data_IF_459977611921
#
_entry.id   IF_459977611921
#
_cell.length_a   1.000
_cell.length_b   1.000
_cell.length_c   1.000
_cell.angle_alpha   90.00
_cell.angle_beta   90.00
_cell.angle_gamma   90.00
#
_symmetry.space_group_name_H-M   'P 1'
#
loop_
_entity.id
_entity.type
_entity.pdbx_description
1 polymer ?
#
# COMPACT_ATOMS: atom_id res chain seq x y z
N UNK A 1 -35.94 -41.18 -7.49
CA UNK A 1 -35.29 -40.77 -6.34
C UNK A 1 -34.23 -40.47 -6.54
N UNK A 2 -33.53 -38.99 -6.89
CA UNK A 2 -33.21 -38.11 -5.68
C UNK A 2 -31.74 -38.07 -4.82
N UNK A 3 -31.05 -37.21 -5.54
CA UNK A 3 -29.86 -36.94 -5.60
C UNK A 3 -29.03 -36.72 -4.38
N UNK A 4 -28.07 -37.21 -3.70
CA UNK A 4 -27.74 -36.94 -2.54
C UNK A 4 -25.88 -36.43 -2.95
N UNK A 5 -25.72 -35.59 -3.58
CA UNK A 5 -25.31 -34.45 -3.68
C UNK A 5 -24.73 -34.03 -2.33
N UNK A 6 -23.97 -34.92 -1.26
CA UNK A 6 -23.58 -33.76 -0.17
C UNK A 6 -22.05 -33.60 -0.55
N UNK A 7 -21.13 -32.80 0.16
CA UNK A 7 -21.75 -31.87 0.88
C UNK A 7 -21.20 -30.19 0.68
N UNK A 8 -22.17 -29.02 0.58
CA UNK A 8 -21.84 -27.92 1.09
C UNK A 8 -20.99 -27.77 1.72
N UNK A 9 -20.08 -26.46 1.40
CA UNK A 9 -18.91 -25.95 2.01
C UNK A 9 -19.47 -26.22 3.44
N UNK A 10 -17.99 -26.65 3.56
CA UNK A 10 -18.14 -27.58 5.40
C UNK A 10 -17.82 -26.07 5.89
N UNK A 11 -18.89 -25.24 6.99
CA UNK A 11 -18.62 -24.27 7.62
C UNK A 11 -17.59 -24.64 8.92
N UNK A 12 -16.39 -24.15 8.13
CA UNK A 12 -15.08 -23.94 9.25
C UNK A 12 -15.48 -23.70 10.60
N UNK A 13 -15.80 -24.27 11.59
CA UNK A 13 -16.27 -24.47 12.74
C UNK A 13 -15.56 -23.01 13.66
N UNK A 14 -15.60 -21.90 13.57
CA UNK A 14 -15.18 -20.68 14.04
C UNK A 14 -15.64 -20.70 15.38
N UNK A 15 -14.38 -20.47 16.01
CA UNK A 15 -14.21 -20.57 17.73
C UNK A 15 -14.21 -19.29 18.35
N UNK A 16 -15.80 -18.64 18.29
CA UNK A 16 -16.03 -17.51 18.49
C UNK A 16 -15.94 -17.56 20.13
N UNK A 17 -16.16 -18.47 21.04
CA UNK A 17 -16.07 -18.69 22.31
C UNK A 17 -14.61 -18.65 22.74
N UNK A 18 -13.54 -19.20 22.62
CA UNK A 18 -11.83 -19.30 22.73
C UNK A 18 -11.37 -18.15 22.28
N UNK A 19 -11.75 -17.17 21.34
CA UNK A 19 -10.79 -15.73 20.39
C UNK A 19 -10.94 -14.99 21.69
N UNK A 20 -9.65 -14.98 22.15
CA UNK A 20 -8.56 -14.19 23.14
C UNK A 20 -7.80 -13.27 21.70
N UNK A 21 -7.13 -12.23 22.81
CA UNK A 21 -6.86 -11.07 22.22
C UNK A 21 -5.03 -11.55 21.93
N UNK A 22 -4.79 -12.59 22.08
CA UNK A 22 -3.69 -13.49 21.43
C UNK A 22 -4.19 -14.03 19.79
N UNK A 23 -5.08 -14.95 19.96
CA UNK A 23 -5.40 -15.26 18.70
C UNK A 23 -6.00 -13.94 17.85
N UNK A 24 -6.50 -12.56 18.07
CA UNK A 24 -6.95 -11.78 17.22
C UNK A 24 -5.40 -10.95 17.09
N UNK A 25 -4.55 -11.20 18.04
CA UNK A 25 -3.25 -10.31 17.66
C UNK A 25 -2.58 -10.97 16.15
N UNK A 26 -2.24 -12.43 16.49
CA UNK A 26 -1.77 -13.55 15.18
C UNK A 26 -2.46 -12.86 14.21
N UNK A 27 -3.99 -13.31 14.49
CA UNK A 27 -4.73 -12.79 12.87
C UNK A 27 -4.28 -11.67 11.98
N UNK A 28 -4.43 -10.63 13.30
CA UNK A 28 -4.32 -9.37 12.24
C UNK A 28 -2.60 -9.23 12.30
N UNK A 29 -1.34 -9.74 12.84
CA UNK A 29 -0.50 -10.02 12.54
C UNK A 29 0.01 -10.70 10.84
N UNK A 30 -1.14 -12.08 10.84
CA UNK A 30 -1.21 -12.33 9.42
C UNK A 30 -1.85 -11.75 8.31
N UNK A 31 -2.81 -10.55 8.35
CA UNK A 31 -3.48 -10.03 7.40
C UNK A 31 -2.51 -8.27 6.93
N UNK A 32 -1.77 -8.18 8.30
CA UNK A 32 -0.80 -7.29 7.78
C UNK A 32 0.36 -7.51 7.16
N UNK A 33 0.99 -8.91 7.51
CA UNK A 33 1.82 -9.74 6.51
C UNK A 33 1.48 -9.77 5.50
N UNK A 34 0.15 -9.75 5.02
CA UNK A 34 -0.35 -10.30 3.83
C UNK A 34 -0.81 -9.17 2.75
N UNK A 35 -0.78 -7.96 3.46
CA UNK A 35 -0.98 -6.23 2.68
C UNK A 35 -0.03 -5.64 2.61
N UNK A 36 1.10 -6.38 3.07
CA UNK A 36 2.30 -5.38 2.85
C UNK A 36 2.94 -5.40 1.88
N UNK A 37 3.56 -4.30 0.84
CA UNK A 37 3.96 -4.49 0.08
C UNK A 37 5.42 -4.65 -0.01
N UNK A 38 6.15 -5.34 -0.73
CA UNK A 38 8.02 -4.98 -0.30
C UNK A 38 8.08 -3.71 -1.38
N UNK A 39 9.59 -3.32 -1.18
CA UNK A 39 9.90 -2.04 -1.96
C UNK A 39 11.16 -2.24 -1.93
N UNK A 40 12.12 -1.33 -2.87
CA UNK A 40 13.39 -0.65 -3.10
C UNK A 40 13.68 0.60 -3.79
N UNK A 41 14.57 1.51 -3.45
CA UNK A 41 14.86 2.66 -3.81
C UNK A 41 15.70 2.04 -5.22
N UNK A 42 15.29 2.06 -6.07
CA UNK A 42 16.48 2.57 -7.14
C UNK A 42 17.61 3.31 -7.78
N UNK A 43 18.64 2.91 -8.15
CA UNK A 43 19.53 3.52 -8.56
C UNK A 43 18.97 4.87 -9.45
N UNK A 44 17.85 5.02 -10.45
CA UNK A 44 17.80 5.60 -11.16
C UNK A 44 16.81 6.77 -10.23
N UNK A 45 16.45 6.81 -8.99
CA UNK A 45 15.60 7.59 -7.77
C UNK A 45 14.54 7.56 -8.17
N UNK A 46 13.84 6.27 -8.06
CA UNK A 46 12.36 5.59 -8.38
C UNK A 46 12.18 4.73 -7.03
N UNK A 47 11.14 5.21 -6.27
CA UNK A 47 10.30 3.85 -5.10
C UNK A 47 10.06 3.04 -6.31
N UNK A 48 10.27 1.77 -5.82
CA UNK A 48 9.78 0.41 -6.91
C UNK A 48 8.77 -0.23 -5.78
N UNK A 49 7.49 -0.38 -5.76
CA UNK A 49 6.94 -0.96 -5.13
C UNK A 49 6.76 -2.40 -5.58
N UNK A 50 6.35 -3.00 -4.78
CA UNK A 50 6.21 -4.84 -5.06
C UNK A 50 4.67 -5.04 -4.70
N UNK A 51 3.71 -5.63 -5.38
CA UNK A 51 2.33 -6.23 -4.54
C UNK A 51 2.73 -7.34 -4.51
N UNK A 52 1.87 -7.75 -3.82
CA UNK A 52 1.60 -9.19 -3.55
C UNK A 52 1.50 -10.33 -4.48
N UNK A 53 0.54 -9.39 -6.05
CA UNK A 53 0.09 -10.22 -6.68
C UNK A 53 1.30 -10.02 -7.79
N UNK A 54 2.25 -9.37 -7.56
CA UNK A 54 3.55 -9.39 -8.51
C UNK A 54 3.36 -8.05 -9.42
N UNK A 55 2.04 -7.25 -8.78
CA UNK A 55 2.38 -5.94 -9.70
C UNK A 55 3.61 -5.27 -9.52
N UNK A 56 4.45 -4.08 -10.49
CA UNK A 56 5.49 -3.48 -9.70
C UNK A 56 4.86 -1.77 -9.97
N UNK A 57 5.08 -1.04 -9.47
CA UNK A 57 4.65 0.28 -9.02
C UNK A 57 6.10 1.12 -8.95
N UNK A 58 6.33 2.25 -10.39
CA UNK A 58 7.39 2.82 -10.27
C UNK A 58 7.16 4.22 -10.04
N UNK A 59 7.16 4.53 -8.60
CA UNK A 59 7.16 6.56 -8.79
C UNK A 59 8.36 7.21 -8.48
N UNK A 60 8.47 8.43 -8.68
CA UNK A 60 10.03 9.22 -9.17
C UNK A 60 9.64 9.92 -8.20
N UNK A 61 11.27 9.40 -7.03
CA UNK A 61 11.61 10.20 -6.05
C UNK A 61 11.87 11.45 -5.81
N UNK A 62 12.50 12.29 -6.95
CA UNK A 62 12.51 13.64 -6.80
C UNK A 62 11.17 13.96 -8.14
N UNK A 63 10.89 14.83 -7.04
CA UNK A 63 9.71 15.71 -8.19
C UNK A 63 10.13 17.42 -8.45
N UNK A 64 9.66 17.55 -9.56
CA UNK A 64 9.51 19.15 -9.72
C UNK A 64 9.07 19.96 -9.06
N UNK A 65 9.12 21.27 -8.42
CA UNK A 65 8.78 22.44 -7.76
C UNK A 65 6.87 22.34 -8.20
N UNK A 66 6.38 22.52 -9.26
CA UNK A 66 5.24 22.58 -9.48
C UNK A 66 4.37 20.80 -9.41
N UNK A 67 5.05 20.05 -9.36
CA UNK A 67 4.27 18.73 -9.10
C UNK A 67 3.74 18.68 -7.41
N UNK A 68 5.30 18.85 -6.76
CA UNK A 68 4.89 18.57 -5.49
C UNK A 68 4.11 20.10 -5.02
N UNK A 69 3.76 21.25 -5.42
CA UNK A 69 2.94 22.16 -5.02
C UNK A 69 1.45 21.74 -5.06
N UNK A 70 1.28 20.67 -6.75
CA UNK A 70 0.11 19.91 -6.77
C UNK A 70 -0.30 19.32 -6.07
N UNK A 71 0.81 18.86 -5.46
CA UNK A 71 0.38 17.64 -4.43
C UNK A 71 0.24 18.19 -3.05
N UNK A 72 0.73 18.60 -2.60
CA UNK A 72 0.74 19.14 -1.33
C UNK A 72 -0.62 20.47 -1.52
N UNK A 73 -1.21 20.89 -2.57
CA UNK A 73 -2.26 21.46 -2.23
C UNK A 73 -3.04 20.25 -1.62
N UNK A 74 -3.50 19.01 -1.58
CA UNK A 74 -3.99 17.95 -0.72
C UNK A 74 -3.86 17.71 0.24
N UNK A 75 -2.97 18.15 1.62
CA UNK A 75 -2.83 17.92 2.53
C UNK A 75 -4.23 17.53 3.22
N UNK A 76 -5.31 17.83 2.69
CA UNK A 76 -6.76 17.33 4.08
C UNK A 76 -6.74 15.99 3.56
N UNK A 77 -6.39 15.63 2.71
CA UNK A 77 -6.69 14.42 1.81
C UNK A 77 -5.71 12.96 2.21
N UNK A 78 -6.14 11.60 2.68
CA UNK A 78 -5.53 11.02 2.82
C UNK A 78 -4.21 10.63 1.84
N UNK A 79 -3.08 9.86 2.32
CA UNK A 79 -2.42 9.11 1.35
C UNK A 79 -2.52 8.78 0.47
N UNK A 80 -2.96 7.83 0.74
CA UNK A 80 -3.96 7.46 -0.86
C UNK A 80 -4.38 7.73 -2.03
N UNK A 81 -5.62 8.47 -1.28
CA UNK A 81 -5.75 10.28 -2.59
C UNK A 81 -4.53 11.11 -3.33
N UNK A 82 -3.79 11.63 -2.14
CA UNK A 82 -2.35 12.02 -3.13
C UNK A 82 -1.04 11.41 -3.49
N UNK A 83 -0.88 9.39 -3.55
CA UNK A 83 -0.55 9.43 -4.20
C UNK A 83 -1.06 8.57 -5.47
N UNK A 84 -2.16 9.17 -5.66
CA UNK A 84 -3.51 8.74 -6.66
C UNK A 84 -3.49 9.83 -7.84
N UNK A 85 -3.30 11.61 -7.13
CA UNK A 85 -3.07 12.25 -7.85
C UNK A 85 -1.86 12.24 -8.16
N UNK A 86 -0.85 12.17 -7.49
CA UNK A 86 0.45 11.95 -8.16
C UNK A 86 0.33 11.31 -9.78
N UNK A 87 0.22 10.08 -9.20
CA UNK A 87 -0.04 9.17 -10.39
C UNK A 87 -0.26 9.70 -11.75
N UNK A 88 -1.73 10.33 -12.10
CA UNK A 88 -2.03 11.01 -12.62
C UNK A 88 -1.82 12.42 -13.47
N UNK A 89 -0.71 13.37 -12.29
CA UNK A 89 -0.01 14.07 -12.68
C UNK A 89 0.95 13.77 -13.64
N UNK A 90 1.65 12.32 -13.04
CA UNK A 90 2.51 11.77 -13.81
C UNK A 90 2.45 11.45 -15.01
N UNK A 91 0.92 10.96 -15.33
CA UNK A 91 0.40 10.53 -16.51
C UNK A 91 0.75 8.60 -16.71
N UNK A 92 0.89 8.34 -15.43
CA UNK A 92 0.71 6.81 -15.03
C UNK A 92 -0.64 6.04 -14.76
N UNK A 93 -1.33 6.42 -15.93
CA UNK A 93 -2.83 5.82 -15.84
C UNK A 93 -3.07 4.47 -15.49
N UNK A 94 -2.05 3.35 -16.31
CA UNK A 94 -2.26 2.10 -15.72
C UNK A 94 -1.83 1.74 -14.46
N UNK A 95 -1.20 2.41 -13.71
CA UNK A 95 -0.45 2.50 -12.15
C UNK A 95 -2.13 2.74 -11.29
N UNK A 96 -2.21 4.10 -11.72
CA UNK A 96 -3.88 4.10 -11.08
C UNK A 96 -4.77 3.66 -11.00
N UNK A 97 -5.13 2.84 -12.43
CA UNK A 97 -5.61 1.85 -12.78
C UNK A 97 -6.29 0.93 -11.39
N UNK A 98 -4.80 0.09 -11.79
CA UNK A 98 -3.96 -0.95 -10.85
C UNK A 98 -4.35 -0.36 -9.23
N UNK A 99 -4.14 0.76 -8.79
CA UNK A 99 -4.65 1.02 -7.43
C UNK A 99 -5.84 1.12 -6.80
N UNK A 100 -6.94 2.10 -7.83
CA UNK A 100 -8.16 2.01 -7.54
C UNK A 100 -8.68 0.27 -7.73
N UNK A 101 -8.13 -0.65 -8.39
CA UNK A 101 -8.45 -2.13 -7.79
C UNK A 101 -7.65 -2.64 -7.04
N UNK A 102 -6.80 -2.30 -6.31
CA UNK A 102 -6.04 -3.43 -5.52
C UNK A 102 -6.81 -2.86 -3.87
N UNK A 103 -5.97 -4.07 -3.47
CA UNK A 103 -6.32 -4.17 -2.08
C UNK A 103 -6.15 -2.89 -1.20
N UNK A 104 -7.05 -1.94 -0.50
CA UNK A 104 -7.02 -1.17 0.05
C UNK A 104 -6.45 -0.87 0.91
N UNK A 105 -5.17 -1.96 2.17
CA UNK A 105 -4.05 -1.90 3.01
C UNK A 105 -3.06 -1.60 2.41
N UNK A 106 -3.13 -2.75 1.26
CA UNK A 106 -1.79 -2.58 0.26
C UNK A 106 -1.55 -1.23 -0.25
N UNK A 107 -2.62 -0.55 -0.63
CA UNK A 107 -2.42 1.01 -1.52
C UNK A 107 -2.35 1.82 -0.84
N UNK A 108 -2.68 1.69 0.58
CA UNK A 108 -2.35 2.84 1.78
C UNK A 108 -0.75 2.45 2.54
N UNK A 109 -0.42 0.66 2.17
CA UNK A 109 0.88 0.84 2.66
C UNK A 109 1.92 1.28 1.93
N UNK A 110 1.63 1.24 0.42
CA UNK A 110 2.27 1.64 -0.69
C UNK A 110 2.18 3.10 -0.49
N UNK A 111 1.52 4.45 -0.59
CA UNK A 111 1.21 5.75 -0.07
C UNK A 111 2.51 6.17 1.05
N UNK A 112 2.01 5.35 2.16
CA UNK A 112 2.54 5.42 3.40
C UNK A 112 4.54 5.23 3.28
N UNK A 113 4.34 4.16 2.67
CA UNK A 113 5.89 3.58 2.61
C UNK A 113 6.84 4.77 1.26
N UNK A 114 6.04 5.30 0.25
CA UNK A 114 6.71 6.11 -0.59
C UNK A 114 6.42 7.40 0.41
N UNK A 115 5.62 8.57 0.95
CA UNK A 115 6.00 9.75 1.50
C UNK A 115 6.95 9.41 2.63
N UNK A 116 7.31 8.08 3.58
CA UNK A 116 8.12 7.92 4.31
C UNK A 116 8.85 8.37 3.62
N UNK A 117 9.40 7.89 2.66
CA UNK A 117 10.67 7.93 1.53
C UNK A 117 10.96 9.18 1.76
N UNK A 118 9.83 10.01 1.13
CA UNK A 118 9.94 11.66 0.43
C UNK A 118 10.47 12.44 1.87
N UNK A 119 10.04 11.96 2.93
CA UNK A 119 10.33 12.28 4.28
C UNK A 119 11.58 12.42 4.43
N UNK A 120 11.88 11.07 4.17
CA UNK A 120 13.69 10.94 4.79
C UNK A 120 14.65 11.64 3.92
N UNK A 121 14.36 11.98 2.79
CA UNK A 121 15.32 12.67 1.87
C UNK A 121 15.28 13.53 1.86
N UNK A 122 14.05 14.16 2.55
CA UNK A 122 13.95 16.13 2.76
C UNK A 122 14.95 16.41 4.36
N UNK A 123 14.72 15.59 4.91
CA UNK A 123 15.54 15.93 6.07
C UNK A 123 16.70 15.16 6.09
N UNK A 124 17.44 14.27 5.37
CA UNK A 124 18.68 14.30 4.83
C UNK A 124 19.51 15.38 4.03
N UNK A 125 18.46 15.69 3.60
CA UNK A 125 19.09 16.95 2.61
C UNK A 125 19.48 18.72 3.55
N UNK A 126 18.27 18.44 4.61
CA UNK A 126 18.82 19.32 5.95
C UNK A 126 19.46 18.98 6.51
N UNK A 127 20.80 17.88 6.24
CA UNK A 127 21.58 17.85 7.19
C UNK A 127 21.15 16.77 8.07
N UNK A 128 19.91 16.57 7.96
CA UNK A 128 19.78 15.87 10.01
C UNK A 128 20.16 14.31 9.78
N UNK A 129 19.75 13.91 10.26
CA UNK A 129 20.40 12.55 10.58
C UNK A 129 19.11 11.43 10.55
N UNK A 130 18.96 10.44 10.42
CA UNK A 130 17.88 9.41 10.34
C UNK A 130 18.36 8.47 11.92
N UNK A 131 17.57 9.15 12.99
CA UNK A 131 17.45 8.66 14.43
C UNK A 131 16.78 7.34 14.22
#
# INVERSE_FOLDING_TARGET
MTSKTKNALAVEEFDFEGWTDEAENAALAVLAGENSIQYVISENRFFVGRFKDGRIIKTPLVLSVNLLEAVTGFEDQSDVEQIKHLMELLGKDEDLEYLNQADIFSAIDYAQKYFSMFEKITRLTMGESLS
#
